data_IF_098714785072
#
_entry.id   IF_098714785072
#
_cell.length_a   1.000
_cell.length_b   1.000
_cell.length_c   1.000
_cell.angle_alpha   90.00
_cell.angle_beta   90.00
_cell.angle_gamma   90.00
#
_symmetry.space_group_name_H-M   'P 1'
#
loop_
_entity.id
_entity.type
_entity.pdbx_description
1 polymer ?
#
# COMPACT_ATOMS: atom_id res chain seq x y z
N UNK A 1 12.95 -6.72 25.94
CA UNK A 1 12.55 -6.51 24.22
C UNK A 1 13.46 -6.05 23.11
N UNK A 2 14.15 -7.04 23.01
CA UNK A 2 15.15 -6.95 22.13
C UNK A 2 16.08 -8.48 21.48
N UNK A 3 15.44 -9.43 22.50
CA UNK A 3 15.96 -10.53 22.51
C UNK A 3 15.28 -11.99 21.78
N UNK A 4 14.22 -11.34 20.99
CA UNK A 4 13.47 -12.82 20.49
C UNK A 4 13.40 -12.24 18.83
N UNK A 5 14.05 -11.52 18.05
CA UNK A 5 14.68 -11.36 16.43
C UNK A 5 16.04 -11.69 16.16
N UNK A 6 16.85 -12.19 17.08
CA UNK A 6 17.70 -13.28 16.72
C UNK A 6 17.79 -15.01 16.22
N UNK A 7 16.63 -15.24 17.07
CA UNK A 7 16.44 -17.13 17.28
C UNK A 7 15.61 -17.36 16.15
N UNK A 8 15.80 -17.08 15.16
CA UNK A 8 14.76 -17.22 13.52
C UNK A 8 15.38 -17.20 12.45
N UNK A 9 16.34 -17.20 12.58
CA UNK A 9 18.03 -17.22 11.05
C UNK A 9 18.75 -18.34 11.10
N UNK A 10 18.80 -19.40 12.23
CA UNK A 10 19.07 -20.61 12.61
C UNK A 10 18.75 -21.92 11.84
N UNK A 11 17.67 -21.78 11.48
CA UNK A 11 17.26 -23.22 10.85
C UNK A 11 16.94 -23.30 9.13
N UNK A 12 18.06 -23.77 8.92
CA UNK A 12 18.24 -24.17 7.23
C UNK A 12 18.85 -25.45 7.48
N UNK A 13 18.84 -26.79 7.26
CA UNK A 13 19.81 -28.08 7.40
C UNK A 13 20.94 -27.76 5.65
N UNK A 14 21.57 -27.94 5.87
CA UNK A 14 22.38 -28.65 4.73
C UNK A 14 23.48 -28.16 3.84
N UNK A 15 24.31 -27.26 4.48
CA UNK A 15 25.88 -27.52 3.39
C UNK A 15 26.61 -27.88 4.17
N UNK A 16 26.97 -29.36 3.98
CA UNK A 16 28.65 -30.16 4.83
C UNK A 16 29.76 -29.65 4.19
N UNK A 17 30.64 -29.14 4.83
CA UNK A 17 31.92 -29.74 4.93
C UNK A 17 33.15 -28.71 5.68
N UNK A 18 33.66 -29.65 6.67
CA UNK A 18 35.11 -29.84 7.33
C UNK A 18 35.60 -28.58 7.50
N UNK A 19 36.07 -28.78 9.03
CA UNK A 19 37.95 -28.06 8.95
C UNK A 19 37.66 -27.07 10.46
N UNK A 20 37.38 -28.13 11.64
CA UNK A 20 37.70 -28.20 12.92
C UNK A 20 39.52 -27.86 12.96
N UNK A 21 40.15 -26.85 13.56
CA UNK A 21 40.51 -26.69 14.88
C UNK A 21 41.19 -25.36 14.93
N UNK A 22 40.77 -24.36 15.95
CA UNK A 22 41.50 -24.55 16.86
C UNK A 22 41.52 -23.46 18.23
N UNK A 23 41.33 -23.48 19.29
CA UNK A 23 40.44 -22.75 20.76
C UNK A 23 41.75 -23.30 21.30
N UNK A 24 42.94 -22.17 21.72
CA UNK A 24 43.81 -21.83 22.75
C UNK A 24 43.53 -20.79 23.82
N UNK A 25 43.33 -21.31 25.11
CA UNK A 25 43.35 -20.65 26.76
C UNK A 25 44.62 -20.54 26.97
N UNK A 26 44.68 -19.48 27.26
CA UNK A 26 45.98 -19.22 28.54
C UNK A 26 45.49 -18.30 29.46
N UNK A 27 45.72 -18.33 30.88
CA UNK A 27 45.40 -17.49 31.75
C UNK A 27 46.51 -16.45 32.14
N UNK A 28 46.21 -16.10 33.51
CA UNK A 28 46.88 -15.47 34.51
C UNK A 28 47.11 -13.76 34.35
N UNK A 29 46.95 -12.98 34.28
CA UNK A 29 47.36 -12.31 35.87
C UNK A 29 48.55 -11.09 35.70
N UNK A 30 48.73 -9.80 35.88
CA UNK A 30 49.40 -8.81 36.54
C UNK A 30 49.12 -7.45 36.54
N UNK A 31 49.66 -6.16 37.34
CA UNK A 31 49.30 -5.63 38.00
C UNK A 31 49.00 -4.18 37.37
N UNK A 32 48.02 -3.04 37.92
CA UNK A 32 48.22 -1.69 37.69
C UNK A 32 47.83 -0.76 36.57
N UNK A 33 47.73 0.58 36.85
CA UNK A 33 46.61 1.38 35.91
C UNK A 33 47.73 2.48 35.62
N UNK A 34 47.23 2.70 34.44
CA UNK A 34 48.27 3.84 34.23
C UNK A 34 47.69 5.32 33.30
N UNK A 35 47.97 6.47 33.83
CA UNK A 35 47.38 7.58 33.51
C UNK A 35 48.47 8.07 31.93
N UNK A 36 47.56 8.84 31.25
CA UNK A 36 48.67 9.83 30.37
C UNK A 36 48.43 11.25 30.45
N UNK A 37 49.84 12.47 30.64
CA UNK A 37 49.28 13.11 30.67
C UNK A 37 49.08 14.44 29.30
N UNK A 38 48.50 15.50 29.76
CA UNK A 38 47.88 16.54 28.90
C UNK A 38 49.01 18.09 29.08
N UNK A 39 49.68 17.98 28.22
CA UNK A 39 50.40 19.94 27.86
C UNK A 39 49.83 20.32 26.97
N UNK A 40 49.46 21.36 27.29
CA UNK A 40 48.69 22.24 26.08
C UNK A 40 50.15 23.23 26.30
N UNK A 41 50.76 24.26 25.33
CA UNK A 41 51.02 25.16 25.54
C UNK A 41 50.96 25.93 23.84
N UNK A 42 50.61 26.98 23.54
CA UNK A 42 50.42 27.90 22.50
C UNK A 42 51.49 28.62 22.71
N UNK A 43 51.19 29.96 21.76
CA UNK A 43 52.27 31.00 21.53
C UNK A 43 53.60 31.52 21.62
N UNK A 44 53.87 31.12 20.26
CA UNK A 44 55.52 31.78 19.70
C UNK A 44 55.11 32.32 18.30
N UNK A 45 54.46 33.45 18.29
CA UNK A 45 54.30 34.15 16.40
C UNK A 45 55.75 34.24 15.91
N UNK A 46 55.66 34.72 15.13
CA UNK A 46 56.38 35.59 13.80
C UNK A 46 58.24 34.84 14.35
N UNK A 47 58.53 34.55 13.16
CA UNK A 47 58.65 35.74 11.71
C UNK A 47 59.49 34.24 10.33
N UNK A 48 58.40 34.07 9.41
CA UNK A 48 58.42 35.00 8.31
C UNK A 48 56.84 34.98 7.14
N UNK A 49 56.67 36.20 7.48
CA UNK A 49 55.97 36.35 5.89
C UNK A 49 57.11 36.56 5.17
N UNK A 50 57.53 36.05 4.81
CA UNK A 50 58.02 36.96 2.90
C UNK A 50 58.72 35.51 1.91
N UNK A 51 57.41 35.20 1.47
CA UNK A 51 57.09 34.65 0.12
C UNK A 51 56.30 35.10 -1.13
N UNK A 52 56.73 34.99 -2.01
CA UNK A 52 55.79 35.53 -3.27
C UNK A 52 54.91 34.05 -3.43
N UNK A 53 55.55 33.02 -2.52
CA UNK A 53 54.52 31.54 -2.52
C UNK A 53 52.98 31.68 -1.60
N UNK A 54 53.61 32.47 -0.74
CA UNK A 54 51.94 32.94 0.02
C UNK A 54 50.67 33.73 -0.96
N UNK A 55 51.17 34.76 -1.69
CA UNK A 55 50.64 35.00 -2.84
C UNK A 55 50.47 34.39 -3.87
N UNK A 56 51.59 33.49 -4.47
CA UNK A 56 51.06 32.75 -5.30
C UNK A 56 50.11 31.87 -5.16
N UNK A 57 49.99 31.58 -3.89
CA UNK A 57 48.96 30.38 -3.16
C UNK A 57 47.91 31.05 -3.01
N UNK A 58 47.88 31.75 -2.91
CA UNK A 58 46.40 33.26 -2.61
C UNK A 58 45.68 33.12 -3.93
N UNK A 59 46.29 33.64 -5.19
CA UNK A 59 45.83 33.92 -6.11
C UNK A 59 45.85 32.27 -7.07
N UNK A 60 46.83 31.40 -6.90
CA UNK A 60 46.19 30.12 -7.46
C UNK A 60 45.41 29.45 -6.81
N UNK A 61 44.76 29.52 -5.20
CA UNK A 61 43.60 28.59 -4.85
C UNK A 61 42.09 29.46 -5.29
N UNK A 62 42.81 30.47 -5.75
CA UNK A 62 40.63 31.18 -6.60
C UNK A 62 40.96 30.63 -7.94
N UNK A 63 40.63 29.38 -7.85
CA UNK A 63 41.00 28.61 -9.15
C UNK A 63 39.79 29.30 -9.86
N UNK A 64 39.48 29.08 -11.27
CA UNK A 64 38.58 29.26 -12.30
C UNK A 64 37.02 28.68 -11.37
N UNK A 65 36.81 27.74 -10.64
CA UNK A 65 35.83 27.54 -10.11
C UNK A 65 35.01 28.19 -9.18
N UNK A 66 36.18 29.03 -8.56
CA UNK A 66 35.89 30.36 -8.00
C UNK A 66 35.14 31.95 -8.46
N UNK A 67 35.69 31.60 -10.14
CA UNK A 67 35.14 32.44 -10.79
C UNK A 67 33.93 32.37 -11.50
N UNK A 68 33.78 31.04 -11.78
CA UNK A 68 32.74 30.20 -12.19
C UNK A 68 31.46 30.37 -11.23
N UNK A 69 31.08 30.74 -10.08
CA UNK A 69 30.34 31.42 -8.99
C UNK A 69 29.42 31.87 -10.00
N UNK A 70 29.83 32.66 -10.91
CA UNK A 70 28.93 33.88 -11.92
C UNK A 70 28.18 32.90 -12.50
N UNK A 71 27.60 31.73 -12.63
CA UNK A 71 27.10 30.86 -13.62
C UNK A 71 26.24 29.74 -12.63
N UNK A 72 26.08 29.52 -11.55
CA UNK A 72 25.39 28.51 -10.99
C UNK A 72 23.97 28.91 -10.90
N UNK A 73 23.44 29.30 -11.85
CA UNK A 73 21.88 29.28 -11.44
C UNK A 73 20.84 28.79 -11.75
N UNK A 74 21.64 27.33 -12.47
CA UNK A 74 20.59 26.52 -12.60
C UNK A 74 20.66 24.99 -12.38
N UNK A 75 22.00 24.88 -12.73
CA UNK A 75 22.55 23.30 -12.65
C UNK A 75 22.59 22.84 -10.63
N UNK A 76 23.08 24.27 -10.07
CA UNK A 76 23.64 23.59 -8.76
C UNK A 76 22.50 23.83 -7.46
N UNK A 77 21.01 24.25 -7.90
CA UNK A 77 20.12 24.69 -7.49
C UNK A 77 19.50 22.94 -7.66
N UNK A 78 20.10 22.71 -9.11
CA UNK A 78 19.24 20.68 -9.13
C UNK A 78 20.31 19.98 -8.48
N UNK A 79 21.23 20.28 -8.34
CA UNK A 79 22.16 18.94 -7.53
C UNK A 79 22.02 19.12 -6.01
N UNK A 80 21.97 20.72 -5.42
CA UNK A 80 21.54 20.73 -3.93
C UNK A 80 19.99 20.35 -3.73
N UNK A 81 19.00 20.13 -4.40
CA UNK A 81 17.90 19.41 -4.61
C UNK A 81 17.83 17.79 -4.96
N UNK A 82 18.70 17.56 -5.51
CA UNK A 82 18.85 16.17 -5.92
C UNK A 82 19.68 15.57 -4.39
N UNK A 83 20.84 16.41 -3.60
CA UNK A 83 21.50 16.21 -2.73
C UNK A 83 20.80 16.24 -1.12
N UNK A 84 19.27 16.87 -1.24
CA UNK A 84 18.59 17.20 -0.34
C UNK A 84 17.29 16.16 -0.69
N UNK A 85 17.10 15.69 -1.91
CA UNK A 85 16.24 15.00 -2.69
C UNK A 85 16.03 13.14 -1.49
N UNK A 86 17.11 12.44 -0.95
CA UNK A 86 16.54 11.57 0.05
C UNK A 86 15.68 11.94 0.91
N UNK A 87 16.14 13.60 1.96
CA UNK A 87 15.66 14.08 2.75
C UNK A 87 14.42 15.10 2.26
N UNK A 88 13.86 15.37 1.20
CA UNK A 88 12.60 15.76 0.70
C UNK A 88 11.83 14.51 0.58
N UNK A 89 12.48 13.58 0.28
CA UNK A 89 11.54 11.85 0.12
C UNK A 89 11.12 11.25 1.23
N UNK A 90 12.02 11.54 2.20
CA UNK A 90 11.90 10.92 3.82
C UNK A 90 10.72 11.50 4.26
N UNK A 91 11.01 13.43 4.26
CA UNK A 91 9.82 14.07 5.05
C UNK A 91 8.37 14.24 4.65
N UNK A 92 8.43 14.18 3.02
CA UNK A 92 7.31 13.66 2.12
C UNK A 92 5.92 12.56 2.17
N UNK A 93 7.08 11.12 2.58
CA UNK A 93 6.68 10.30 3.06
C UNK A 93 6.61 10.41 4.41
N UNK A 94 7.05 10.93 5.77
CA UNK A 94 6.71 10.83 6.80
C UNK A 94 5.22 11.67 7.26
N UNK A 95 5.53 12.96 6.20
CA UNK A 95 4.23 13.69 6.29
C UNK A 95 2.97 12.79 5.81
N UNK A 96 3.08 11.98 5.05
CA UNK A 96 2.22 11.15 4.12
C UNK A 96 1.69 9.77 5.38
N UNK A 97 2.60 9.51 5.80
CA UNK A 97 2.41 8.41 6.88
C UNK A 97 1.56 8.99 8.05
N UNK A 98 1.63 9.93 8.53
CA UNK A 98 1.40 10.81 9.46
C UNK A 98 -0.27 11.07 8.84
N UNK A 99 -0.49 11.98 7.89
CA UNK A 99 -1.75 12.13 7.67
C UNK A 99 -2.87 10.44 7.62
N UNK A 100 -2.03 9.15 7.06
CA UNK A 100 -2.33 8.14 6.97
C UNK A 100 -3.19 7.86 8.48
N UNK A 101 -2.01 7.42 9.30
CA UNK A 101 -2.46 7.50 10.57
C UNK A 101 -3.48 7.81 10.95
N UNK A 102 -3.53 9.32 10.86
CA UNK A 102 -4.74 10.15 11.59
C UNK A 102 -5.85 10.40 11.13
N UNK A 103 -6.16 9.86 9.43
CA UNK A 103 -7.17 9.25 8.68
C UNK A 103 -7.62 7.39 9.09
N UNK A 104 -6.88 7.12 9.59
CA UNK A 104 -7.13 5.71 10.16
C UNK A 104 -7.90 5.85 11.86
N UNK A 105 -6.86 6.78 12.54
CA UNK A 105 -7.46 7.12 14.08
C UNK A 105 -8.85 7.66 13.99
N UNK A 106 -8.86 8.74 13.17
CA UNK A 106 -10.05 9.35 13.33
C UNK A 106 -11.32 8.90 13.05
N UNK A 107 -11.20 6.84 12.41
CA UNK A 107 -12.51 6.09 12.59
C UNK A 107 -12.66 5.58 13.35
N UNK A 108 -11.33 5.57 14.68
CA UNK A 108 -11.95 4.15 15.38
C UNK A 108 -12.04 5.15 17.06
N UNK A 109 -13.06 5.79 17.91
CA UNK A 109 -12.99 6.04 19.18
C UNK A 109 -11.54 5.44 19.94
N UNK A 110 -10.98 6.89 20.98
CA UNK A 110 -9.66 6.53 21.42
C UNK A 110 -9.68 5.50 22.39
N UNK A 111 -10.57 5.16 23.15
CA UNK A 111 -10.84 3.96 23.94
C UNK A 111 -11.11 2.57 23.35
N UNK A 112 -11.33 2.81 22.29
CA UNK A 112 -11.23 1.53 21.61
C UNK A 112 -9.75 0.84 20.76
N UNK A 113 -9.46 2.18 20.70
CA UNK A 113 -7.57 1.88 19.71
C UNK A 113 -7.19 0.38 20.41
N UNK A 114 -6.01 -0.45 19.88
CA UNK A 114 -5.61 -0.94 20.37
C UNK A 114 -4.39 -1.28 19.00
N UNK A 115 -3.26 -1.98 19.34
CA UNK A 115 -1.93 -2.24 18.08
C UNK A 115 -2.85 -3.28 17.37
N UNK A 116 -2.48 -2.87 16.00
CA UNK A 116 -3.24 -3.81 14.69
C UNK A 116 -2.58 -4.77 15.02
N UNK A 117 -3.12 -6.00 14.71
CA UNK A 117 -2.59 -7.57 14.37
C UNK A 117 -1.46 -7.40 13.38
N UNK A 118 -0.15 -7.95 13.37
CA UNK A 118 1.11 -8.02 12.70
C UNK A 118 0.70 -8.31 11.60
N UNK A 119 0.06 -9.24 11.40
CA UNK A 119 -0.50 -9.88 9.84
C UNK A 119 -1.14 -9.29 8.96
N UNK A 120 -1.98 -8.08 9.72
CA UNK A 120 -2.88 -6.93 8.85
C UNK A 120 -1.96 -5.69 8.27
N UNK A 121 -0.89 -4.99 9.77
CA UNK A 121 -0.30 -4.49 9.61
C UNK A 121 0.83 -3.76 8.49
N UNK A 122 1.51 -5.01 8.92
CA UNK A 122 2.64 -5.38 7.73
C UNK A 122 2.42 -5.34 6.42
N UNK A 123 1.66 -6.37 5.68
CA UNK A 123 1.10 -6.12 4.49
C UNK A 123 0.49 -4.43 3.97
N UNK A 124 -0.67 -3.80 5.13
CA UNK A 124 -0.82 -2.87 4.46
C UNK A 124 -0.01 -1.88 4.56
N UNK A 125 0.84 -1.76 5.17
CA UNK A 125 2.60 -1.03 5.17
C UNK A 125 3.08 -1.06 4.30
N UNK A 126 2.91 -2.34 3.12
CA UNK A 126 3.89 -2.74 2.34
C UNK A 126 2.72 -2.06 0.82
N UNK A 127 1.84 -2.40 1.21
CA UNK A 127 0.74 -1.68 0.31
C UNK A 127 0.70 0.10 -0.09
N UNK A 128 0.75 0.59 0.94
CA UNK A 128 0.73 2.04 1.21
C UNK A 128 1.81 2.23 0.53
N UNK A 129 3.62 2.22 0.45
CA UNK A 129 4.14 2.81 0.07
C UNK A 129 4.55 2.52 -1.42
N UNK A 130 3.21 1.61 -1.88
CA UNK A 130 3.08 1.59 -3.87
C UNK A 130 1.38 1.99 -4.16
N UNK A 131 0.83 2.46 -3.15
CA UNK A 131 -0.97 2.55 -3.69
C UNK A 131 -0.20 4.19 -3.51
N UNK A 132 -1.65 4.96 -4.68
CA UNK A 132 -1.49 6.45 -4.44
C UNK A 132 -2.60 6.70 -3.48
N UNK A 133 -2.75 7.87 -2.82
CA UNK A 133 -3.93 8.23 -1.91
C UNK A 133 -5.05 8.48 -2.41
N UNK A 134 -5.31 8.60 -3.24
CA UNK A 134 -6.26 9.11 -4.53
C UNK A 134 -7.21 7.39 -4.86
N UNK A 135 -6.41 6.44 -4.61
CA UNK A 135 -6.89 5.15 -5.34
C UNK A 135 -8.34 4.99 -4.00
N UNK A 136 -8.82 4.34 -5.12
CA UNK A 136 -10.02 3.36 -4.05
C UNK A 136 -9.61 2.39 -3.50
N UNK A 137 -7.83 1.66 -3.97
CA UNK A 137 -7.68 0.80 -2.64
C UNK A 137 -6.95 1.10 -1.59
N UNK A 138 -6.94 2.20 -1.41
CA UNK A 138 -6.33 3.03 -0.59
C UNK A 138 -7.22 3.41 0.72
N UNK A 139 -8.31 3.56 0.11
CA UNK A 139 -9.24 3.76 0.92
C UNK A 139 -9.63 2.55 1.32
N UNK A 140 -9.42 1.47 1.11
CA UNK A 140 -9.76 0.60 1.37
C UNK A 140 -8.83 -0.07 2.68
N UNK A 141 -7.46 -0.02 2.48
CA UNK A 141 -6.68 -0.21 3.16
C UNK A 141 -6.94 0.32 4.68
N UNK A 142 -6.90 1.32 4.57
CA UNK A 142 -7.18 2.84 5.22
C UNK A 142 -8.40 2.11 6.29
N UNK A 143 -9.54 1.83 5.94
CA UNK A 143 -10.69 0.90 6.18
C UNK A 143 -10.22 -0.05 7.32
N UNK A 144 -9.82 -1.19 6.23
CA UNK A 144 -9.09 -2.21 6.94
C UNK A 144 -8.59 -1.49 8.24
N UNK A 145 -6.92 -1.21 7.77
CA UNK A 145 -6.46 -0.79 9.05
C UNK A 145 -7.17 -0.10 9.99
N UNK A 146 -8.06 0.80 10.17
CA UNK A 146 -9.06 1.42 10.91
C UNK A 146 -9.79 -0.09 11.79
N UNK A 147 -10.31 -0.69 11.24
CA UNK A 147 -11.23 -2.21 11.60
C UNK A 147 -9.84 -2.81 12.98
N UNK A 148 -8.68 -2.77 12.26
CA UNK A 148 -7.94 -4.12 13.00
C UNK A 148 -7.13 -2.86 14.21
N UNK A 149 -7.35 -1.57 14.52
CA UNK A 149 -7.01 -0.93 15.42
C UNK A 149 -8.08 -0.74 16.33
N UNK A 150 -9.32 -1.32 15.80
CA UNK A 150 -10.85 -1.23 16.77
C UNK A 150 -10.89 -2.74 17.63
N UNK A 151 -10.83 -2.67 18.60
CA UNK A 151 -11.03 -3.36 20.20
C UNK A 151 -11.76 -4.57 19.60
N UNK A 152 -13.04 -4.45 18.97
CA UNK A 152 -14.37 -5.26 19.16
C UNK A 152 -14.42 -5.63 17.42
N UNK A 153 -13.20 -5.15 16.64
CA UNK A 153 -13.39 -5.73 15.22
C UNK A 153 -11.97 -6.39 14.55
N UNK A 154 -10.86 -6.11 15.39
CA UNK A 154 -9.61 -6.49 15.15
C UNK A 154 -9.84 -8.41 15.00
N UNK A 155 -10.43 -9.11 16.00
CA UNK A 155 -10.38 -10.33 15.92
C UNK A 155 -11.20 -11.40 15.22
N UNK A 156 -12.02 -10.22 14.41
CA UNK A 156 -12.63 -10.74 12.87
C UNK A 156 -12.23 -10.27 11.96
N UNK A 157 -11.38 -10.01 11.56
CA UNK A 157 -10.33 -9.71 10.46
C UNK A 157 -9.93 -10.82 9.93
N UNK A 158 -9.88 -11.18 8.40
CA UNK A 158 -9.24 -11.96 7.84
C UNK A 158 -7.55 -11.63 7.87
N UNK A 159 -6.70 -12.37 7.76
CA UNK A 159 -5.07 -12.17 7.25
C UNK A 159 -4.98 -12.22 5.88
N UNK A 160 -6.12 -12.61 4.93
CA UNK A 160 -6.10 -12.69 3.86
C UNK A 160 -6.53 -11.36 2.72
N UNK A 161 -7.53 -10.53 3.92
CA UNK A 161 -7.75 -9.38 3.52
C UNK A 161 -6.79 -8.46 2.49
N UNK A 162 -5.69 -7.88 3.30
CA UNK A 162 -5.01 -7.34 2.29
C UNK A 162 -3.83 -7.85 1.03
N UNK A 163 -3.94 -9.15 1.16
CA UNK A 163 -3.64 -9.76 -0.18
C UNK A 163 -4.82 -9.15 -1.19
N UNK A 164 -5.84 -9.55 -0.64
CA UNK A 164 -7.10 -9.47 -2.00
C UNK A 164 -7.49 -7.83 -2.22
N UNK A 165 -7.28 -6.98 -1.44
CA UNK A 165 -7.36 -5.77 -1.43
C UNK A 165 -6.20 -5.42 -2.81
N UNK A 166 -4.78 -5.72 -2.41
CA UNK A 166 -3.59 -5.42 -3.42
C UNK A 166 -3.88 -6.34 -5.36
N UNK A 167 -4.72 -7.38 -4.74
CA UNK A 167 -5.49 -8.28 -6.15
C UNK A 167 -6.41 -7.44 -6.73
N UNK A 168 -7.08 -6.16 -6.43
CA UNK A 168 -7.74 -6.19 -7.02
C UNK A 168 -7.43 -4.28 -8.26
N UNK A 169 -8.16 -4.34 -9.01
CA UNK A 169 -8.43 -2.98 -10.04
C UNK A 169 -9.03 -2.23 -9.38
N UNK A 170 -8.87 -0.66 -9.33
CA UNK A 170 -9.72 0.30 -9.23
C UNK A 170 -11.15 0.33 -9.34
N UNK A 171 -11.44 -0.30 -10.70
CA UNK A 171 -12.90 -0.17 -10.99
C UNK A 171 -13.34 -1.98 -10.38
N UNK A 172 -12.52 -2.85 -10.00
CA UNK A 172 -13.46 -4.19 -9.00
C UNK A 172 -13.56 -3.76 -8.17
N UNK A 173 -12.93 -2.65 -6.96
CA UNK A 173 -12.79 -1.90 -5.57
C UNK A 173 -14.40 -0.76 -6.04
N UNK A 174 -14.02 -0.31 -6.70
CA UNK A 174 -15.68 0.63 -6.83
C UNK A 174 -16.80 0.16 -7.29
N UNK A 175 -16.52 -1.49 -8.07
CA UNK A 175 -17.54 -2.45 -7.80
C UNK A 175 -18.17 -2.81 -6.59
N UNK A 176 -17.28 -3.39 -5.68
CA UNK A 176 -17.50 -4.05 -4.57
C UNK A 176 -18.16 -3.54 -3.60
N UNK A 177 -17.83 -1.95 -3.90
CA UNK A 177 -18.52 -0.84 -3.22
C UNK A 177 -20.04 -0.64 -3.11
N UNK A 178 -19.87 -0.78 -5.13
CA UNK A 178 -21.51 -0.45 -5.07
C UNK A 178 -22.22 -1.78 -4.93
N UNK A 179 -21.92 -2.72 -5.00
CA UNK A 179 -22.35 -4.24 -4.78
C UNK A 179 -22.71 -4.14 -3.40
N UNK A 180 -21.89 -4.02 -2.05
CA UNK A 180 -21.84 -3.45 -0.77
C UNK A 180 -22.99 -2.62 -0.43
N UNK A 181 -23.64 -1.43 -1.07
CA UNK A 181 -24.93 -0.58 -0.77
C UNK A 181 -26.44 -1.58 -1.83
N UNK A 182 -26.04 -1.51 -2.76
CA UNK A 182 -27.07 -2.65 -3.61
C UNK A 182 -26.55 -3.48 -4.41
N UNK A 183 -27.85 -4.37 -4.34
CA UNK A 183 -27.59 -5.57 -5.79
C UNK A 183 -27.97 -4.72 -7.34
N UNK A 184 -26.98 -5.72 -8.08
CA UNK A 184 -26.88 -4.80 -9.34
C UNK A 184 -27.87 -5.90 -10.15
N UNK A 185 -28.84 -5.57 -10.84
CA UNK A 185 -29.52 -6.80 -11.98
C UNK A 185 -29.38 -6.26 -13.52
N UNK A 186 -29.86 -6.79 -14.60
CA UNK A 186 -30.01 -6.89 -15.75
C UNK A 186 -30.98 -7.47 -16.20
N UNK A 187 -31.81 -6.98 -16.58
CA UNK A 187 -33.44 -8.13 -17.05
C UNK A 187 -33.40 -7.65 -19.07
N UNK A 188 -33.60 -8.94 -19.27
CA UNK A 188 -33.50 -9.18 -20.95
C UNK A 188 -34.11 -10.21 -20.93
N UNK A 189 -34.92 -10.28 -22.27
CA UNK A 189 -35.08 -11.29 -23.41
C UNK A 189 -34.41 -12.46 -23.61
N UNK A 190 -34.52 -13.29 -23.20
CA UNK A 190 -33.62 -14.68 -23.09
C UNK A 190 -34.32 -15.98 -24.24
N UNK A 191 -33.86 -15.75 -25.36
CA UNK A 191 -34.20 -17.29 -25.94
C UNK A 191 -33.49 -18.44 -24.82
N UNK A 192 -34.52 -19.54 -24.82
CA UNK A 192 -34.03 -21.09 -24.41
C UNK A 192 -33.71 -21.58 -25.54
N UNK A 193 -34.57 -21.56 -26.78
CA UNK A 193 -33.49 -22.66 -28.03
C UNK A 193 -32.37 -22.18 -28.52
N UNK A 194 -32.15 -21.06 -28.97
CA UNK A 194 -31.06 -20.30 -29.38
C UNK A 194 -29.85 -19.68 -28.21
N UNK A 195 -30.35 -19.77 -26.80
CA UNK A 195 -29.60 -19.72 -25.93
C UNK A 195 -28.99 -18.43 -26.13
N UNK A 196 -29.31 -17.49 -26.81
CA UNK A 196 -29.11 -15.88 -27.06
C UNK A 196 -29.95 -14.75 -26.38
N UNK A 197 -29.28 -13.97 -25.33
CA UNK A 197 -30.04 -12.75 -24.99
C UNK A 197 -30.05 -11.22 -25.76
N UNK A 198 -31.45 -11.16 -25.58
CA UNK A 198 -31.52 -9.78 -26.90
C UNK A 198 -31.19 -8.56 -25.61
N UNK A 199 -32.12 -7.44 -26.42
CA UNK A 199 -31.36 -5.94 -25.63
C UNK A 199 -32.13 -5.89 -24.29
N UNK A 200 -31.17 -5.28 -23.29
CA UNK A 200 -31.67 -4.94 -22.28
C UNK A 200 -33.06 -4.64 -22.17
N UNK A 201 -34.51 -4.81 -21.16
CA UNK A 201 -35.26 -4.43 -20.78
C UNK A 201 -34.79 -3.35 -19.75
N UNK A 202 -33.73 -3.77 -18.99
CA UNK A 202 -33.57 -3.19 -17.60
C UNK A 202 -32.69 -3.20 -17.08
N UNK A 203 -31.87 -2.05 -16.24
CA UNK A 203 -30.74 -2.24 -15.91
C UNK A 203 -30.74 -1.19 -14.50
N UNK A 204 -30.18 -1.71 -13.43
CA UNK A 204 -30.39 -0.46 -12.08
C UNK A 204 -29.09 -0.21 -11.44
N UNK A 205 -28.35 -0.24 -12.56
CA UNK A 205 -27.01 0.77 -12.59
C UNK A 205 -26.18 1.41 -13.74
N UNK A 206 -25.28 2.07 -14.38
CA UNK A 206 -24.69 2.46 -15.48
C UNK A 206 -23.47 1.57 -15.54
N UNK A 207 -23.74 1.00 -17.13
CA UNK A 207 -22.72 0.14 -17.12
C UNK A 207 -21.08 1.05 -17.76
N UNK A 208 -21.39 2.62 -17.61
CA UNK A 208 -20.64 3.29 -18.25
C UNK A 208 -19.25 4.02 -17.20
N UNK A 209 -20.15 3.72 -15.72
CA UNK A 209 -19.34 3.78 -14.45
C UNK A 209 -18.49 2.38 -14.40
N UNK A 210 -17.95 1.44 -14.44
CA UNK A 210 -17.40 0.21 -14.94
C UNK A 210 -16.87 0.39 -16.48
N UNK A 211 -16.27 0.77 -17.42
CA UNK A 211 -16.01 1.24 -18.19
C UNK A 211 -16.75 -0.02 -19.49
N UNK A 212 -17.94 0.21 -19.53
CA UNK A 212 -18.93 -0.63 -20.46
C UNK A 212 -20.16 -1.99 -20.21
N UNK A 213 -20.14 -2.26 -20.55
CA UNK A 213 -20.83 -3.44 -20.83
C UNK A 213 -20.01 -4.66 -20.45
N UNK A 214 -19.35 -4.94 -21.50
CA UNK A 214 -18.03 -5.88 -21.50
C UNK A 214 -17.42 -6.40 -20.56
N UNK A 215 -16.80 -4.75 -20.30
CA UNK A 215 -15.75 -4.44 -18.75
C UNK A 215 -16.74 -4.48 -17.54
N UNK A 216 -17.99 -4.16 -16.86
CA UNK A 216 -18.35 -5.24 -16.20
C UNK A 216 -19.12 -6.15 -15.85
N UNK A 217 -19.21 -7.22 -17.51
CA UNK A 217 -19.20 -8.53 -16.88
C UNK A 217 -17.95 -9.59 -16.65
N UNK A 218 -16.82 -8.74 -17.30
CA UNK A 218 -15.01 -9.14 -17.04
C UNK A 218 -15.10 -8.79 -15.48
N UNK A 219 -15.39 -7.92 -15.20
CA UNK A 219 -15.33 -7.58 -13.46
C UNK A 219 -15.94 -8.60 -12.51
N UNK A 220 -17.18 -8.47 -12.96
CA UNK A 220 -18.22 -9.77 -12.28
C UNK A 220 -17.79 -11.23 -12.22
N UNK A 221 -17.20 -11.32 -13.10
CA UNK A 221 -17.15 -12.95 -13.57
C UNK A 221 -15.12 -13.17 -12.69
N UNK A 222 -14.28 -12.31 -12.95
CA UNK A 222 -12.80 -12.46 -11.90
C UNK A 222 -13.66 -12.21 -10.41
N UNK A 223 -14.47 -11.27 -9.88
CA UNK A 223 -14.61 -11.28 -9.13
C UNK A 223 -15.45 -12.61 -8.09
N UNK A 224 -16.04 -13.09 -8.97
CA UNK A 224 -16.81 -14.45 -8.71
C UNK A 224 -15.56 -15.57 -8.45
N UNK A 225 -14.65 -15.81 -9.22
CA UNK A 225 -13.54 -16.06 -9.30
C UNK A 225 -12.52 -15.91 -8.22
N UNK A 226 -12.81 -14.97 -7.15
CA UNK A 226 -12.64 -14.16 -6.29
C UNK A 226 -12.98 -14.87 -5.24
N UNK A 227 -14.63 -15.08 -5.33
CA UNK A 227 -15.68 -15.52 -4.61
C UNK A 227 -15.96 -14.50 -3.87
N UNK A 228 -16.10 -13.48 -4.19
CA UNK A 228 -16.56 -11.94 -3.49
C UNK A 228 -17.78 -11.76 -4.62
N UNK A 229 -17.93 -12.18 -5.21
CA UNK A 229 -19.29 -11.51 -5.85
C UNK A 229 -19.84 -13.05 -6.67
N UNK A 230 -21.14 -12.97 -6.39
CA UNK A 230 -22.20 -14.11 -6.90
C UNK A 230 -22.97 -13.56 -8.05
N UNK A 231 -23.26 -14.24 -9.08
CA UNK A 231 -24.36 -14.05 -9.98
C UNK A 231 -25.64 -15.27 -9.73
N UNK A 232 -26.18 -14.44 -9.80
CA UNK A 232 -27.71 -15.13 -9.57
C UNK A 232 -28.60 -14.93 -10.96
N UNK A 233 -28.91 -16.07 -11.65
CA UNK A 233 -30.21 -16.20 -12.71
C UNK A 233 -31.32 -16.34 -12.23
N UNK A 234 -32.49 -15.69 -12.80
CA UNK A 234 -33.72 -15.53 -12.49
C UNK A 234 -34.92 -15.81 -13.41
N UNK A 235 -36.05 -16.47 -13.73
CA UNK A 235 -36.72 -16.03 -14.42
C UNK A 235 -38.05 -15.55 -13.93
N UNK A 236 -38.27 -14.88 -13.62
CA UNK A 236 -39.36 -13.90 -13.12
C UNK A 236 -40.28 -13.89 -14.60
N UNK A 237 -41.92 -13.58 -13.93
CA UNK A 237 -42.70 -13.84 -15.10
C UNK A 237 -42.87 -11.69 -15.16
N UNK A 238 -42.67 -11.55 -16.92
CA UNK A 238 -42.35 -10.87 -17.29
C UNK A 238 -43.96 -9.91 -17.29
N UNK A 239 -44.99 -10.26 -17.86
CA UNK A 239 -46.36 -10.00 -17.35
C UNK A 239 -46.54 -9.17 -16.21
N UNK A 240 -45.92 -9.58 -14.81
CA UNK A 240 -46.05 -9.47 -13.54
C UNK A 240 -45.21 -7.68 -13.26
N UNK A 241 -43.91 -8.13 -13.95
CA UNK A 241 -43.03 -7.23 -13.47
C UNK A 241 -43.22 -5.97 -14.91
N UNK A 242 -43.37 -6.52 -15.70
CA UNK A 242 -43.37 -5.52 -16.91
C UNK A 242 -44.66 -5.49 -17.75
N UNK A 243 -46.10 -4.81 -16.64
CA UNK A 243 -47.27 -5.60 -17.66
C UNK A 243 -47.67 -4.94 -19.05
N UNK A 244 -46.85 -3.97 -19.75
CA UNK A 244 -46.72 -3.06 -20.78
C UNK A 244 -45.49 -3.86 -21.92
N UNK A 245 -44.58 -4.82 -21.56
CA UNK A 245 -43.59 -5.25 -22.28
C UNK A 245 -44.56 -6.46 -22.79
N UNK A 246 -44.70 -6.89 -24.27
CA UNK A 246 -44.75 -7.55 -25.17
C UNK A 246 -43.62 -8.41 -25.24
N UNK A 247 -43.47 -9.71 -24.90
CA UNK A 247 -42.28 -10.70 -24.48
C UNK A 247 -43.05 -11.28 -26.19
N UNK A 248 -41.87 -11.51 -27.41
CA UNK A 248 -42.36 -12.62 -27.91
C UNK A 248 -42.59 -13.99 -28.03
N UNK A 249 -43.39 -14.78 -28.67
CA UNK A 249 -43.91 -15.87 -28.80
C UNK A 249 -42.49 -16.43 -28.62
N UNK A 250 -42.25 -17.62 -27.52
CA UNK A 250 -41.15 -18.55 -26.95
C UNK A 250 -40.01 -17.66 -26.17
N UNK A 251 -39.79 -16.51 -25.88
CA UNK A 251 -38.78 -15.26 -24.63
C UNK A 251 -39.42 -15.20 -23.84
N UNK A 252 -38.32 -15.55 -22.95
CA UNK A 252 -38.69 -15.74 -21.03
C UNK A 252 -38.15 -14.46 -20.65
N UNK A 253 -37.83 -13.63 -19.73
CA UNK A 253 -37.48 -12.40 -18.81
C UNK A 253 -36.17 -13.35 -17.90
N UNK A 254 -35.07 -13.57 -18.52
CA UNK A 254 -33.76 -13.08 -17.67
C UNK A 254 -33.59 -11.98 -17.04
N UNK A 255 -33.53 -12.06 -15.70
CA UNK A 255 -32.83 -11.26 -14.91
C UNK A 255 -31.77 -12.15 -13.79
N UNK A 256 -30.49 -11.33 -14.50
CA UNK A 256 -28.68 -11.64 -14.24
C UNK A 256 -29.00 -10.52 -12.95
N UNK A 257 -28.91 -10.97 -11.27
CA UNK A 257 -28.64 -10.85 -10.58
C UNK A 257 -27.18 -10.88 -10.13
N UNK A 258 -26.46 -9.62 -9.49
CA UNK A 258 -25.23 -9.62 -9.43
C UNK A 258 -24.98 -9.24 -7.57
N UNK A 259 -24.22 -9.49 -6.74
CA UNK A 259 -24.20 -9.47 -5.26
C UNK A 259 -23.33 -9.76 -4.72
N UNK A 260 -22.84 -9.13 -3.67
CA UNK A 260 -21.89 -9.62 -3.00
C UNK A 260 -21.97 -11.08 -2.00
N UNK A 261 -21.00 -12.03 -2.39
CA UNK A 261 -21.35 -13.09 -1.90
C UNK A 261 -21.10 -13.05 -0.39
N UNK A 262 -21.55 -14.24 0.41
CA UNK A 262 -20.70 -13.99 1.96
C UNK A 262 -19.35 -13.98 2.21
N UNK A 263 -18.59 -14.63 1.73
CA UNK A 263 -17.28 -13.87 2.31
C UNK A 263 -17.41 -13.00 1.37
N UNK A 264 -18.03 -11.99 0.36
CA UNK A 264 -17.65 -10.94 -0.01
C UNK A 264 -18.15 -9.63 0.92
N UNK A 265 -19.55 -9.99 1.44
CA UNK A 265 -20.00 -9.24 2.64
C UNK A 265 -19.47 -9.28 4.24
N UNK A 266 -18.67 -10.21 4.22
CA UNK A 266 -17.94 -10.35 4.95
C UNK A 266 -16.37 -9.40 5.01
N UNK A 267 -16.06 -9.53 3.79
CA UNK A 267 -14.67 -8.37 3.03
C UNK A 267 -14.83 -7.49 3.22
N UNK A 268 -16.01 -7.03 2.40
CA UNK A 268 -16.79 -5.82 2.30
C UNK A 268 -17.15 -4.79 3.98
N UNK A 269 -17.54 -5.87 4.80
CA UNK A 269 -18.03 -5.15 5.77
C UNK A 269 -16.35 -4.55 6.73
N UNK A 270 -15.22 -5.12 6.41
CA UNK A 270 -13.79 -4.95 6.76
C UNK A 270 -13.33 -3.95 6.13
N UNK A 271 -13.54 -3.80 4.71
CA UNK A 271 -12.65 -3.26 4.03
C UNK A 271 -12.99 -1.81 2.91
N UNK A 272 -14.87 -1.51 3.06
CA UNK A 272 -15.65 -1.14 2.56
C UNK A 272 -15.82 0.19 4.01
N UNK A 273 -15.79 1.33 3.24
CA UNK A 273 -16.66 2.51 4.51
C UNK A 273 -18.22 2.25 4.13
N UNK A 274 -19.09 1.91 5.59
CA UNK A 274 -20.29 2.39 5.42
C UNK A 274 -20.58 3.92 5.26
N UNK A 275 -21.08 4.07 4.20
CA UNK A 275 -21.29 5.56 3.56
C UNK A 275 -22.73 6.08 4.39
#
# INVERSE_FOLDING_TARGET
MQDLVITWLDQQPALRTTGTLWSANVTSNDDQPAKGPLIGDLAGAGQIINSEVAKKSYDDALSPAMQEVGGLTKDALKTFRLFTAPLQLAAAYQDRFAEFCERVRTRVPPENQREAPPEIAAPVMQAFATTSDDSPLMSMFEELMAKAIDINTAEKLSPTFPSIIKGLSPLQAKLIKSLARNEQFTDAPWDPQERVIHNFVKVNFEFDEFGGQDHHLTLTQDLGEKKLVTKIESRPNAGELYPQLQVADGLQLLRLTYRLSMFGKWFASACVHAS
#
